data_IF_123430395444
#
_entry.id   IF_123430395444
#
_cell.length_a   1.000
_cell.length_b   1.000
_cell.length_c   1.000
_cell.angle_alpha   90.00
_cell.angle_beta   90.00
_cell.angle_gamma   90.00
#
_symmetry.space_group_name_H-M   'P 1'
#
loop_
_entity.id
_entity.type
_entity.pdbx_description
1 polymer ?
#
# COMPACT_ATOMS: atom_id res chain seq x y z
N UNK A 1 24.68 -10.81 -19.05
CA UNK A 1 24.56 -11.42 -17.98
C UNK A 1 23.96 -10.65 -16.71
N UNK A 2 22.87 -11.15 -15.67
CA UNK A 2 22.89 -10.36 -14.71
C UNK A 2 23.74 -9.56 -13.55
N UNK A 3 24.76 -10.25 -13.64
CA UNK A 3 26.00 -9.88 -13.20
C UNK A 3 26.83 -8.64 -13.17
N UNK A 4 26.95 -8.67 -14.83
CA UNK A 4 27.37 -7.25 -15.42
C UNK A 4 26.87 -6.11 -15.73
N UNK A 5 25.27 -6.36 -15.63
CA UNK A 5 24.29 -5.58 -15.37
C UNK A 5 24.53 -4.81 -13.98
N UNK A 6 24.22 -5.30 -12.84
CA UNK A 6 24.62 -5.00 -11.14
C UNK A 6 25.87 -4.41 -11.22
N UNK A 7 26.98 -4.81 -11.90
CA UNK A 7 28.22 -4.61 -12.02
C UNK A 7 28.09 -2.71 -12.24
N UNK A 8 27.36 -2.63 -13.48
CA UNK A 8 27.18 -1.30 -13.91
C UNK A 8 26.77 -0.66 -13.15
N UNK A 9 25.53 -0.79 -12.24
CA UNK A 9 24.62 0.08 -11.66
C UNK A 9 25.63 0.29 -10.42
N UNK A 10 26.75 -0.93 -9.93
CA UNK A 10 27.01 -0.36 -8.67
C UNK A 10 28.53 0.86 -9.23
N UNK A 11 29.05 1.04 -10.27
CA UNK A 11 29.57 1.75 -11.06
C UNK A 11 28.91 3.05 -11.00
N UNK A 12 27.61 3.37 -11.59
CA UNK A 12 26.78 4.14 -11.85
C UNK A 12 26.11 4.67 -10.74
N UNK A 13 25.89 4.12 -9.52
CA UNK A 13 24.62 5.01 -8.74
C UNK A 13 25.85 4.65 -7.14
N UNK A 14 26.81 3.65 -7.34
CA UNK A 14 27.42 3.33 -5.94
C UNK A 14 27.17 1.87 -5.63
N UNK A 15 27.87 1.32 -4.67
CA UNK A 15 27.06 0.14 -4.03
C UNK A 15 26.02 0.39 -2.73
N UNK A 16 26.11 1.22 -1.90
CA UNK A 16 24.84 1.35 -0.76
C UNK A 16 23.50 1.99 -1.69
N UNK A 17 23.38 2.56 -2.51
CA UNK A 17 22.28 3.16 -3.25
C UNK A 17 21.64 1.84 -3.95
N UNK A 18 22.49 0.70 -4.64
CA UNK A 18 21.91 -0.31 -5.36
C UNK A 18 21.19 -1.03 -4.09
N UNK A 19 22.49 -1.39 -3.22
CA UNK A 19 21.98 -2.04 -1.72
C UNK A 19 20.63 -1.64 -0.91
N UNK A 20 20.43 -0.32 -1.30
CA UNK A 20 19.17 -0.14 -0.57
C UNK A 20 18.08 -0.16 -1.08
N UNK A 21 18.44 -0.10 -2.80
CA UNK A 21 17.12 -0.42 -3.86
C UNK A 21 16.79 -2.06 -3.39
N UNK A 22 17.80 -2.44 -3.39
CA UNK A 22 17.35 -4.08 -3.16
C UNK A 22 16.82 -4.54 -1.49
N UNK A 23 16.95 -3.77 -0.98
CA UNK A 23 16.65 -4.04 0.40
C UNK A 23 15.12 -3.75 0.36
N UNK A 24 14.64 -2.68 -0.25
CA UNK A 24 13.21 -2.10 -0.69
C UNK A 24 12.68 -3.39 -1.75
N UNK A 25 13.42 -3.65 -2.53
CA UNK A 25 12.55 -4.70 -3.69
C UNK A 25 12.28 -6.13 -2.27
N UNK A 26 13.23 -6.59 -1.35
CA UNK A 26 12.91 -7.37 -0.19
C UNK A 26 11.89 -7.52 0.87
N UNK A 27 11.66 -5.96 1.21
CA UNK A 27 10.62 -5.47 1.57
C UNK A 27 9.36 -5.89 1.21
N UNK A 28 9.39 -5.40 -0.54
CA UNK A 28 7.78 -5.59 -0.65
C UNK A 28 7.97 -7.08 -1.72
N UNK A 29 8.55 -8.06 -1.19
CA UNK A 29 8.21 -9.24 -1.20
C UNK A 29 8.47 -9.38 -3.00
N UNK A 30 9.56 -8.37 -3.99
CA UNK A 30 10.11 -8.48 -5.26
C UNK A 30 11.15 -8.65 -5.06
N UNK A 31 11.21 -9.82 -5.45
CA UNK A 31 13.10 -10.24 -5.75
C UNK A 31 13.51 -9.90 -7.55
N UNK A 32 12.97 -9.67 -7.93
CA UNK A 32 13.32 -9.45 -9.21
C UNK A 32 14.15 -8.21 -9.69
N UNK A 33 15.24 -8.78 -10.69
CA UNK A 33 16.00 -7.30 -10.80
C UNK A 33 15.24 -6.64 -11.79
N UNK A 34 14.69 -6.75 -12.83
CA UNK A 34 13.68 -6.11 -13.19
C UNK A 34 12.87 -4.73 -12.47
N UNK A 35 12.73 -5.35 -11.02
CA UNK A 35 12.09 -4.40 -10.09
C UNK A 35 12.73 -3.61 -9.41
N UNK A 36 14.05 -4.42 -8.91
CA UNK A 36 15.79 -3.45 -8.72
C UNK A 36 15.64 -2.78 -9.85
N UNK A 37 15.81 -2.72 -10.96
CA UNK A 37 15.99 -1.40 -11.66
C UNK A 37 14.73 -0.50 -12.12
N UNK A 38 13.60 -0.61 -11.68
CA UNK A 38 12.26 0.15 -11.84
C UNK A 38 12.53 0.97 -10.60
N UNK A 39 12.86 1.13 -8.81
CA UNK A 39 12.95 1.22 -7.81
C UNK A 39 14.37 2.47 -8.37
N UNK A 40 15.87 1.88 -8.72
CA UNK A 40 16.42 2.35 -9.44
C UNK A 40 16.37 3.82 -10.14
N UNK A 41 15.57 3.47 -11.09
CA UNK A 41 14.80 4.35 -12.07
C UNK A 41 14.04 5.44 -11.57
N UNK A 42 13.36 5.27 -10.82
CA UNK A 42 12.51 5.85 -9.97
C UNK A 42 13.26 6.84 -9.21
N UNK A 43 14.26 6.88 -8.72
CA UNK A 43 15.04 7.46 -8.22
C UNK A 43 15.47 8.34 -8.84
N UNK A 44 16.15 8.04 -10.28
CA UNK A 44 17.20 8.83 -10.91
C UNK A 44 16.45 9.63 -11.33
N UNK A 45 14.90 9.24 -11.39
CA UNK A 45 14.22 10.41 -11.99
C UNK A 45 13.60 11.40 -11.08
N UNK A 46 13.73 11.22 -9.80
CA UNK A 46 13.54 12.29 -9.01
C UNK A 46 14.84 12.69 -8.32
N UNK A 47 15.57 12.92 -8.91
CA UNK A 47 17.37 13.55 -8.97
C UNK A 47 17.65 13.31 -7.50
N UNK A 48 17.52 11.60 -7.06
CA UNK A 48 18.13 11.29 -6.06
C UNK A 48 19.30 10.23 -6.57
N UNK A 49 20.70 10.79 -6.04
CA UNK A 49 21.92 10.00 -6.34
C UNK A 49 22.36 10.19 -5.57
N UNK A 50 22.13 9.93 -3.95
CA UNK A 50 22.87 9.61 -2.78
C UNK A 50 21.93 9.23 -2.02
N UNK A 51 22.02 8.32 -1.64
CA UNK A 51 21.91 7.37 -0.39
C UNK A 51 21.91 8.31 0.91
N UNK A 52 22.54 9.30 1.43
CA UNK A 52 21.84 10.81 2.30
C UNK A 52 20.62 11.55 1.38
N UNK A 53 20.52 11.92 0.28
CA UNK A 53 19.44 12.77 -0.68
C UNK A 53 18.02 11.41 -0.40
N UNK A 54 18.55 10.37 -0.49
CA UNK A 54 17.17 9.24 -0.83
C UNK A 54 16.70 9.24 0.99
N UNK A 55 17.32 9.41 1.89
CA UNK A 55 16.91 9.96 3.22
C UNK A 55 16.43 10.72 3.55
N UNK A 56 16.88 11.97 3.67
CA UNK A 56 16.26 13.12 3.67
C UNK A 56 14.85 13.19 2.72
N UNK A 57 15.05 12.62 1.62
CA UNK A 57 13.55 12.69 1.30
C UNK A 57 12.59 11.63 2.02
N UNK A 58 13.10 10.84 2.18
CA UNK A 58 12.01 10.05 3.13
C UNK A 58 11.51 10.46 4.34
N UNK A 59 12.33 11.16 4.61
CA UNK A 59 12.24 12.19 5.94
C UNK A 59 10.84 13.53 5.69
N UNK A 60 11.07 14.24 4.90
CA UNK A 60 10.29 14.92 4.19
C UNK A 60 9.14 14.36 3.49
N UNK A 61 8.61 13.42 3.29
CA UNK A 61 7.83 12.62 2.53
C UNK A 61 7.37 11.81 3.71
N UNK A 62 7.89 11.61 4.95
CA UNK A 62 6.99 11.27 6.40
C UNK A 62 6.81 12.45 7.25
N UNK A 63 7.20 13.61 7.07
CA UNK A 63 6.72 14.31 7.92
C UNK A 63 5.34 15.12 6.87
N UNK A 64 5.99 15.56 5.58
CA UNK A 64 4.41 15.54 4.77
C UNK A 64 3.05 15.14 4.96
N UNK A 65 3.36 13.74 4.67
CA UNK A 65 2.47 12.84 5.53
C UNK A 65 1.44 12.92 6.85
N UNK A 66 2.48 12.71 7.59
CA UNK A 66 1.93 13.16 8.91
C UNK A 66 1.05 14.62 9.39
N UNK A 67 1.79 15.50 8.59
CA UNK A 67 0.81 16.45 8.74
C UNK A 67 -0.17 16.74 7.69
N UNK A 68 -0.43 15.53 6.31
CA UNK A 68 -1.69 15.74 5.38
C UNK A 68 -3.04 15.18 6.60
N UNK A 69 -2.35 14.09 7.31
CA UNK A 69 -3.43 13.21 8.54
C UNK A 69 -3.74 14.05 9.16
N UNK A 70 -3.13 15.30 10.11
CA UNK A 70 -3.87 16.09 10.73
C UNK A 70 -4.77 17.34 10.14
N UNK A 71 -4.58 17.30 8.65
CA UNK A 71 -5.69 17.96 8.19
C UNK A 71 -7.26 17.75 7.52
N UNK A 72 -6.80 16.12 7.51
CA UNK A 72 -7.91 14.93 6.88
C UNK A 72 -8.89 15.42 8.56
N UNK A 73 -8.52 15.21 9.80
CA UNK A 73 -9.53 15.43 10.86
C UNK A 73 -9.89 16.77 11.05
N UNK A 74 -9.70 17.83 10.41
CA UNK A 74 -9.77 19.07 10.32
C UNK A 74 -11.11 19.06 9.32
N UNK A 75 -11.25 18.32 8.01
CA UNK A 75 -12.77 18.17 7.37
C UNK A 75 -13.57 17.46 7.85
N UNK A 76 -13.30 16.37 8.66
CA UNK A 76 -14.22 16.13 9.53
C UNK A 76 -15.36 16.72 10.58
N UNK A 77 -14.63 18.09 10.65
CA UNK A 77 -15.71 19.23 11.34
C UNK A 77 -16.65 19.88 10.48
N UNK A 78 -16.40 19.56 9.37
CA UNK A 78 -17.30 19.81 8.55
C UNK A 78 -18.23 18.77 7.52
N UNK A 79 -18.74 17.77 8.39
CA UNK A 79 -19.64 17.08 7.86
C UNK A 79 -21.09 17.84 7.37
N UNK A 80 -21.49 17.27 6.39
CA UNK A 80 -22.55 17.72 5.88
C UNK A 80 -23.86 16.85 6.81
N UNK A 81 -24.83 17.39 7.31
CA UNK A 81 -25.87 17.40 8.24
C UNK A 81 -26.34 16.00 7.40
N UNK A 82 -26.48 14.68 7.63
CA UNK A 82 -26.67 13.59 7.07
C UNK A 82 -27.87 13.02 7.67
N UNK A 83 -29.46 12.86 7.01
CA UNK A 83 -30.54 12.29 7.82
C UNK A 83 -30.49 11.01 8.55
N UNK A 84 -31.00 11.05 9.66
CA UNK A 84 -31.14 10.33 10.80
C UNK A 84 -31.47 8.76 9.67
N UNK A 85 -32.26 8.93 8.63
CA UNK A 85 -32.56 7.71 7.64
C UNK A 85 -31.49 7.03 7.50
N UNK A 86 -30.54 7.76 7.13
CA UNK A 86 -29.19 7.38 6.21
C UNK A 86 -28.35 6.48 7.42
N UNK A 87 -28.21 6.95 8.78
CA UNK A 87 -27.52 6.52 9.46
C UNK A 87 -28.13 5.05 9.68
N UNK A 88 -29.56 5.28 9.74
CA UNK A 88 -30.22 4.22 10.74
C UNK A 88 -29.84 2.58 9.11
N UNK A 89 -29.96 3.24 7.57
CA UNK A 89 -29.46 2.38 6.86
C UNK A 89 -28.07 1.73 7.13
N UNK A 90 -27.50 2.40 7.53
CA UNK A 90 -25.82 2.03 7.42
C UNK A 90 -25.73 0.92 8.80
N UNK A 91 -26.09 1.32 10.01
CA UNK A 91 -26.60 0.67 11.03
C UNK A 91 -26.80 -1.02 10.93
N UNK A 92 -28.27 -0.86 10.17
CA UNK A 92 -28.83 -2.35 9.75
C UNK A 92 -27.83 -3.30 8.71
N UNK A 93 -27.30 -2.15 8.07
CA UNK A 93 -26.42 -3.17 7.14
C UNK A 93 -24.89 -3.80 7.54
N UNK A 94 -24.30 -2.87 9.04
CA UNK A 94 -23.50 -3.66 9.62
C UNK A 94 -23.89 -4.81 10.57
N UNK A 95 -25.43 -5.07 11.06
CA UNK A 95 -25.93 -5.36 11.98
C UNK A 95 -26.45 -6.94 11.60
N UNK A 96 -26.99 -6.82 10.18
CA UNK A 96 -26.90 -7.58 8.92
C UNK A 96 -25.48 -8.89 8.61
N UNK A 97 -24.51 -7.89 8.63
CA UNK A 97 -23.03 -8.25 7.97
C UNK A 97 -22.58 -9.21 9.32
N UNK A 98 -22.92 -8.95 10.40
CA UNK A 98 -22.28 -9.08 11.60
C UNK A 98 -23.33 -10.32 12.51
N UNK A 99 -24.67 -10.51 12.14
CA UNK A 99 -25.59 -11.16 12.35
C UNK A 99 -25.63 -12.69 11.83
N UNK A 100 -24.91 -13.08 10.70
CA UNK A 100 -25.07 -13.88 9.44
C UNK A 100 -24.77 -15.24 10.85
N UNK A 101 -25.90 -15.62 11.13
CA UNK A 101 -25.95 -17.21 12.29
C UNK A 101 -25.51 -17.83 11.61
N UNK A 102 -24.78 -18.88 12.18
CA UNK A 102 -24.43 -20.27 11.63
C UNK A 102 -25.30 -20.84 10.54
N UNK A 103 -26.71 -20.98 11.27
CA UNK A 103 -27.79 -21.79 10.63
C UNK A 103 -27.95 -20.68 9.24
N UNK A 104 -27.23 -19.69 9.10
CA UNK A 104 -27.90 -18.46 7.55
C UNK A 104 -26.20 -19.10 6.59
N UNK A 105 -25.37 -19.85 7.39
CA UNK A 105 -24.62 -20.32 6.91
C UNK A 105 -24.37 -21.48 6.06
N UNK A 106 -24.93 -22.43 7.26
CA UNK A 106 -25.73 -24.26 6.62
C UNK A 106 -26.61 -24.09 5.69
N UNK A 107 -27.26 -23.13 5.46
CA UNK A 107 -28.72 -23.28 4.34
C UNK A 107 -27.84 -22.64 3.26
N UNK A 108 -26.97 -21.89 3.83
CA UNK A 108 -26.50 -22.04 2.28
C UNK A 108 -25.43 -22.82 1.42
N UNK A 109 -25.14 -23.46 2.14
CA UNK A 109 -24.12 -24.47 2.07
C UNK A 109 -24.82 -25.84 1.60
N UNK A 110 -26.14 -25.98 1.82
CA UNK A 110 -27.06 -27.00 1.47
C UNK A 110 -27.72 -26.71 0.38
N UNK A 111 -28.44 -24.99 -0.23
CA UNK A 111 -28.56 -24.97 -1.52
C UNK A 111 -27.17 -25.10 -2.42
N UNK A 112 -25.70 -24.54 -1.96
CA UNK A 112 -24.89 -24.61 -3.32
C UNK A 112 -24.65 -26.15 -3.49
N UNK A 113 -25.18 -27.16 -2.79
CA UNK A 113 -24.84 -28.35 -2.62
C UNK A 113 -25.95 -28.90 -3.46
N UNK A 114 -27.02 -28.54 -3.79
CA UNK A 114 -28.14 -28.76 -4.46
C UNK A 114 -27.63 -28.58 -5.93
N UNK A 115 -27.33 -27.43 -6.32
CA UNK A 115 -26.67 -27.25 -7.74
C UNK A 115 -25.42 -27.65 -7.80
N UNK A 116 -24.50 -28.53 -7.43
CA UNK A 116 -23.43 -29.14 -7.48
C UNK A 116 -23.58 -30.21 -8.56
N UNK A 117 -25.01 -30.32 -8.65
CA UNK A 117 -24.97 -31.89 -9.75
C UNK A 117 -25.35 -30.94 -11.17
#
# INVERSE_FOLDING_TARGET
MIAEELLSWIYEFGDDFVMEAMKRALERGKFTFGYVKGILNAWVKQGIQSVETLKAKEIAMNNARRSNSNSQYRNARNQEVVPDWFLERKRKKRIHKQNVSEEDIVKMEEILKKYKN
#
